data_IF_818762230795
#
_entry.id   IF_818762230795
#
_cell.length_a   1.000
_cell.length_b   1.000
_cell.length_c   1.000
_cell.angle_alpha   90.00
_cell.angle_beta   90.00
_cell.angle_gamma   90.00
#
_symmetry.space_group_name_H-M   'P 1'
#
loop_
_entity.id
_entity.type
_entity.pdbx_description
1 polymer ?
#
# COMPACT_ATOMS: atom_id res chain seq x y z
N UNK A 1 0.46 8.88 2.98
CA UNK A 1 1.14 8.58 4.58
C UNK A 1 1.64 7.68 4.64
N UNK A 2 2.97 7.20 4.59
CA UNK A 2 4.07 5.90 4.94
C UNK A 2 3.85 6.03 6.41
N UNK A 3 4.26 4.84 6.83
CA UNK A 3 4.07 4.46 8.33
C UNK A 3 5.19 4.88 9.12
N UNK A 4 5.76 6.30 9.12
CA UNK A 4 7.02 6.96 9.86
C UNK A 4 6.48 7.21 11.43
N UNK A 5 7.91 7.03 11.83
CA UNK A 5 7.31 7.16 13.61
C UNK A 5 6.83 8.43 14.20
N UNK A 6 6.04 9.29 13.73
CA UNK A 6 5.12 10.48 14.39
C UNK A 6 4.51 10.11 15.09
N UNK A 7 3.92 8.79 15.11
CA UNK A 7 2.46 8.65 15.38
C UNK A 7 2.48 6.76 15.71
N UNK A 8 2.55 6.63 16.99
CA UNK A 8 2.00 5.19 17.36
C UNK A 8 0.87 4.58 16.48
N UNK A 9 1.23 3.40 16.24
CA UNK A 9 0.50 2.09 15.90
C UNK A 9 -1.19 2.72 16.78
N UNK A 10 -1.11 2.69 17.99
CA UNK A 10 -2.38 3.09 18.23
C UNK A 10 -2.92 3.96 18.15
N UNK A 11 -2.58 5.05 18.21
CA UNK A 11 -2.62 6.58 17.76
C UNK A 11 -3.33 6.30 16.26
N UNK A 12 -2.42 5.64 15.35
CA UNK A 12 -3.42 5.48 14.12
C UNK A 12 -4.09 4.96 13.94
N UNK A 13 -4.38 3.65 14.92
CA UNK A 13 -6.28 2.97 14.66
C UNK A 13 -6.99 4.06 15.94
N UNK A 14 -6.52 3.97 16.32
CA UNK A 14 -7.95 5.20 16.91
C UNK A 14 -8.67 6.78 16.10
N UNK A 15 -7.36 6.79 15.38
CA UNK A 15 -7.74 8.05 14.23
C UNK A 15 -8.62 7.24 13.57
N UNK A 16 -8.05 6.21 12.20
CA UNK A 16 -8.55 5.37 11.96
C UNK A 16 -10.28 4.80 12.42
N UNK A 17 -10.17 3.93 13.16
CA UNK A 17 -11.51 3.86 13.68
C UNK A 17 -12.62 4.84 13.94
N UNK A 18 -12.33 6.24 13.85
CA UNK A 18 -12.94 7.71 14.17
C UNK A 18 -13.47 7.80 12.68
N UNK A 19 -12.62 8.11 11.74
CA UNK A 19 -12.81 8.07 10.60
C UNK A 19 -13.04 7.70 9.25
N UNK A 20 -12.75 6.28 9.59
CA UNK A 20 -13.17 4.94 8.71
C UNK A 20 -13.84 3.21 9.54
N UNK A 21 -14.61 3.74 10.92
CA UNK A 21 -14.90 2.85 11.07
C UNK A 21 -15.89 1.65 10.66
N UNK A 22 -16.86 2.49 9.56
CA UNK A 22 -17.75 2.07 8.85
C UNK A 22 -17.42 1.01 7.95
N UNK A 23 -16.01 1.35 7.32
CA UNK A 23 -15.94 1.20 6.01
C UNK A 23 -14.94 -0.19 6.03
N UNK A 24 -14.74 -0.76 7.65
CA UNK A 24 -13.97 -1.99 7.26
C UNK A 24 -14.63 -2.73 8.69
N UNK A 25 -14.60 -3.91 8.35
CA UNK A 25 -15.03 -5.27 9.54
C UNK A 25 -13.75 -5.58 10.31
N UNK A 26 -12.94 -5.69 9.54
CA UNK A 26 -11.94 -6.24 10.56
C UNK A 26 -10.32 -5.80 9.83
N UNK A 27 -9.25 -5.52 11.03
CA UNK A 27 -7.72 -5.13 10.49
C UNK A 27 -6.97 -5.96 11.19
N UNK A 28 -5.84 -6.30 10.35
CA UNK A 28 -4.78 -6.93 10.75
C UNK A 28 -3.19 -6.41 10.98
N UNK A 29 -2.41 -6.17 11.72
CA UNK A 29 -1.33 -5.74 11.59
C UNK A 29 -0.37 -6.41 11.71
N UNK A 30 1.22 -6.22 11.36
CA UNK A 30 1.74 -7.55 10.91
C UNK A 30 3.04 -6.66 11.52
N UNK A 31 3.61 -7.24 12.06
CA UNK A 31 4.89 -7.22 12.53
C UNK A 31 6.32 -8.01 11.41
N UNK A 32 7.23 -7.08 11.20
CA UNK A 32 8.36 -7.47 9.85
C UNK A 32 9.41 -7.47 10.79
N UNK A 33 10.36 -8.39 10.79
CA UNK A 33 11.83 -8.58 11.05
C UNK A 33 12.12 -7.32 10.70
N UNK A 34 13.30 -6.84 11.04
CA UNK A 34 14.09 -5.65 11.51
C UNK A 34 15.57 -5.77 10.65
N UNK A 35 15.45 -6.97 9.55
CA UNK A 35 16.09 -6.68 8.41
C UNK A 35 15.59 -6.16 7.22
N UNK A 36 13.85 -6.20 7.26
CA UNK A 36 13.43 -5.34 6.41
C UNK A 36 13.21 -3.88 6.78
N UNK A 37 14.29 -2.94 6.06
CA UNK A 37 13.93 -1.48 5.78
C UNK A 37 12.60 -0.82 5.61
N UNK A 38 12.81 0.22 5.79
CA UNK A 38 11.53 0.92 5.32
C UNK A 38 11.13 1.21 3.61
N UNK A 39 12.03 1.16 2.82
CA UNK A 39 12.25 0.91 1.56
C UNK A 39 11.33 -0.16 1.28
N UNK A 40 12.02 -1.11 1.46
CA UNK A 40 11.21 -2.82 1.45
C UNK A 40 9.96 -3.13 1.43
N UNK A 41 9.08 -2.12 2.69
CA UNK A 41 8.07 -1.80 3.38
C UNK A 41 7.17 -1.42 2.48
N UNK A 42 7.85 -0.02 1.53
CA UNK A 42 7.17 0.84 1.05
C UNK A 42 6.75 0.41 -0.48
N UNK A 43 8.24 -0.85 -0.88
CA UNK A 43 7.72 -1.35 -2.33
C UNK A 43 7.18 -2.35 -2.00
N UNK A 44 6.85 -3.19 -0.86
CA UNK A 44 5.55 -4.17 -0.73
C UNK A 44 3.77 -3.28 -0.19
N UNK A 45 3.97 -2.51 -0.07
CA UNK A 45 2.83 -1.52 -0.11
C UNK A 45 2.37 -0.95 -0.94
N UNK A 46 3.75 -0.69 -2.14
CA UNK A 46 3.52 -0.17 -3.28
C UNK A 46 2.74 -1.14 -4.06
N UNK A 47 3.54 -2.50 -4.12
CA UNK A 47 2.87 -4.00 -4.95
C UNK A 47 1.79 -4.02 -4.81
N UNK A 48 1.23 -4.39 -3.17
CA UNK A 48 -0.13 -4.62 -2.88
C UNK A 48 -0.91 -3.84 -3.44
N UNK A 49 -0.77 -2.45 -3.13
CA UNK A 49 -1.79 -1.20 -4.09
C UNK A 49 -2.28 -1.39 -5.43
N UNK A 50 -1.06 -1.87 -5.68
CA UNK A 50 -0.95 -1.67 -7.39
C UNK A 50 -1.55 -2.76 -8.08
N UNK A 51 -1.60 -4.32 -7.41
CA UNK A 51 -2.32 -5.42 -7.81
C UNK A 51 -3.67 -5.18 -7.73
N UNK A 52 -4.29 -4.55 -6.42
CA UNK A 52 -5.81 -4.56 -5.95
C UNK A 52 -5.89 -3.15 -6.75
N UNK A 53 -5.22 -2.39 -7.52
CA UNK A 53 -5.38 -0.94 -8.06
C UNK A 53 -7.31 -0.58 -8.49
N UNK A 54 -7.55 -1.62 -9.24
CA UNK A 54 -8.90 -1.48 -9.76
C UNK A 54 -9.86 -2.06 -9.13
N UNK A 55 -9.45 -3.03 -7.80
CA UNK A 55 -10.55 -3.63 -7.13
C UNK A 55 -10.99 -2.24 -6.05
N UNK A 56 -12.51 -2.20 -6.62
CA UNK A 56 -13.40 -1.02 -6.03
C UNK A 56 -13.35 -1.61 -4.46
N UNK A 57 -13.54 -2.35 -3.74
CA UNK A 57 -13.83 -3.50 -2.89
C UNK A 57 -12.16 -3.07 -1.85
N UNK A 58 -11.78 -3.89 -2.49
CA UNK A 58 -10.02 -3.85 -1.81
C UNK A 58 -9.47 -2.68 -1.52
N UNK A 59 -9.67 -1.69 -2.19
CA UNK A 59 -8.76 -0.72 -2.42
C UNK A 59 -9.76 1.04 -2.12
N UNK A 60 -11.03 0.87 -1.37
CA UNK A 60 -12.02 1.89 -1.57
C UNK A 60 -11.16 2.81 -0.41
N UNK A 61 -10.57 2.46 0.12
CA UNK A 61 -9.59 3.54 1.63
C UNK A 61 -8.47 3.94 1.24
N UNK A 62 -7.87 3.59 0.60
CA UNK A 62 -6.69 3.92 -0.06
C UNK A 62 -6.30 5.48 -0.83
N UNK A 63 -5.85 6.38 -0.31
CA UNK A 63 -5.79 7.39 -1.11
C UNK A 63 -4.62 7.48 -2.33
N UNK A 64 -3.38 6.26 -2.45
CA UNK A 64 -2.90 6.25 -3.17
C UNK A 64 -2.76 4.45 -3.43
N UNK A 65 -3.89 4.28 -4.89
CA UNK A 65 -4.01 3.80 -5.83
C UNK A 65 -2.85 2.33 -6.72
N UNK A 66 -1.96 3.36 -6.81
CA UNK A 66 -1.07 2.58 -7.87
C UNK A 66 0.15 2.69 -7.97
N UNK A 67 0.92 1.54 -7.86
CA UNK A 67 3.02 1.98 -7.31
C UNK A 67 3.49 3.03 -8.95
N UNK A 68 4.11 4.10 -9.03
CA UNK A 68 4.43 4.32 -10.45
C UNK A 68 6.09 3.32 -10.49
N UNK A 69 6.71 2.93 -9.89
CA UNK A 69 7.68 2.20 -10.36
C UNK A 69 7.24 1.29 -11.16
N UNK A 70 6.34 0.76 -10.65
CA UNK A 70 5.72 -0.78 -11.40
C UNK A 70 5.20 -0.05 -12.74
N UNK A 71 4.41 1.22 -12.71
CA UNK A 71 3.89 1.82 -14.08
C UNK A 71 4.82 1.66 -15.25
N UNK A 72 6.07 2.16 -14.74
CA UNK A 72 7.40 2.91 -15.36
C UNK A 72 8.06 0.96 -16.21
N UNK A 73 7.93 0.23 -15.25
CA UNK A 73 8.49 -1.11 -15.74
C UNK A 73 7.40 -1.60 -16.93
N UNK A 74 6.33 -1.81 -16.38
CA UNK A 74 5.11 -2.19 -17.62
C UNK A 74 5.63 -1.41 -18.98
N UNK A 75 5.64 0.16 -19.05
CA UNK A 75 5.83 0.98 -20.38
C UNK A 75 6.95 0.58 -21.02
N UNK A 76 8.25 0.58 -19.97
CA UNK A 76 9.47 0.42 -20.33
C UNK A 76 9.56 -0.80 -20.89
N UNK A 77 9.09 -2.03 -20.71
CA UNK A 77 8.73 -3.52 -21.08
C UNK A 77 7.92 -3.56 -22.54
N UNK A 78 7.39 -2.87 -22.69
CA UNK A 78 5.94 -2.56 -23.85
C UNK A 78 6.87 -1.94 -24.44
N UNK A 79 7.69 -0.81 -24.61
CA UNK A 79 8.50 0.05 -25.78
C UNK A 79 9.83 -1.08 -26.13
N UNK A 80 10.40 -1.97 -25.29
CA UNK A 80 11.41 -3.16 -25.65
C UNK A 80 10.59 -4.38 -26.35
N UNK A 81 9.92 -4.30 -26.12
CA UNK A 81 8.59 -5.34 -26.83
C UNK A 81 9.21 -6.73 -26.54
N UNK A 82 9.57 -6.81 -25.39
CA UNK A 82 9.32 -7.97 -24.28
C UNK A 82 8.00 -8.42 -23.63
N UNK A 83 6.89 -7.79 -23.83
CA UNK A 83 5.70 -8.09 -23.59
C UNK A 83 4.53 -8.20 -24.20
N UNK A 84 5.49 -9.23 -25.65
CA UNK A 84 4.58 -9.91 -26.84
C UNK A 84 3.55 -11.05 -26.29
#
# INVERSE_FOLDING_TARGET
AAGTKTASIRGRLRVHRRKKGKLWTHFSAFEVWDNVGEEEVKELEGLFRHIYRKDTRANKLNRQRAFKKLSKVRRDTKKENWMR
#
